data_IF_086248410004
#
_entry.id   IF_086248410004
#
_cell.length_a   1.000
_cell.length_b   1.000
_cell.length_c   1.000
_cell.angle_alpha   90.00
_cell.angle_beta   90.00
_cell.angle_gamma   90.00
#
_symmetry.space_group_name_H-M   'P 1'
#
loop_
_entity.id
_entity.type
_entity.pdbx_description
1 polymer ?
#
# COMPACT_ATOMS: atom_id res chain seq x y z
N UNK A 1 -34.93 32.61 7.01
CA UNK A 1 -34.73 31.25 6.41
C UNK A 1 -33.55 31.20 5.97
N UNK A 2 -32.41 32.10 5.04
CA UNK A 2 -31.52 31.97 4.53
C UNK A 2 -30.41 31.75 5.82
N UNK A 3 -30.82 32.39 6.87
CA UNK A 3 -30.08 32.54 8.12
C UNK A 3 -29.72 30.60 8.88
N UNK A 4 -30.75 30.74 9.20
CA UNK A 4 -31.34 29.00 9.60
C UNK A 4 -30.71 28.24 8.58
N UNK A 5 -30.95 28.04 7.65
CA UNK A 5 -30.67 27.21 6.22
C UNK A 5 -28.90 26.68 6.34
N UNK A 6 -28.25 28.42 6.53
CA UNK A 6 -26.27 27.92 6.85
C UNK A 6 -26.25 27.96 8.40
N UNK A 7 -26.68 27.91 9.08
CA UNK A 7 -26.60 27.22 10.50
C UNK A 7 -26.62 26.18 10.51
N UNK A 8 -27.57 25.51 10.02
CA UNK A 8 -27.83 24.02 10.32
C UNK A 8 -26.90 23.47 8.92
N UNK A 9 -26.49 23.26 7.98
CA UNK A 9 -25.51 23.05 7.16
C UNK A 9 -23.92 23.71 7.81
N UNK A 10 -23.65 24.41 8.43
CA UNK A 10 -22.66 24.51 9.54
C UNK A 10 -22.46 23.54 9.99
N UNK A 11 -23.57 23.50 11.16
CA UNK A 11 -23.35 22.12 12.59
C UNK A 11 -23.67 21.11 11.72
N UNK A 12 -24.32 20.98 10.33
CA UNK A 12 -24.19 19.16 9.77
C UNK A 12 -22.35 19.03 9.10
N UNK A 13 -21.64 19.96 8.68
CA UNK A 13 -20.25 20.36 8.13
C UNK A 13 -19.60 19.64 9.73
N UNK A 14 -19.42 20.46 10.68
CA UNK A 14 -19.04 20.12 11.80
C UNK A 14 -19.11 18.93 12.65
N UNK A 15 -20.35 18.33 12.70
CA UNK A 15 -20.42 17.28 13.33
C UNK A 15 -20.08 16.28 12.10
N UNK A 16 -20.05 16.51 11.23
CA UNK A 16 -19.25 14.97 9.98
C UNK A 16 -18.01 15.00 10.19
N UNK A 17 -17.41 15.86 9.64
CA UNK A 17 -15.64 16.46 10.22
C UNK A 17 -15.51 15.70 11.92
N UNK A 18 -16.25 16.21 12.66
CA UNK A 18 -16.05 15.21 14.39
C UNK A 18 -16.09 14.08 14.29
N UNK A 19 -17.33 13.52 13.56
CA UNK A 19 -17.39 12.16 13.13
C UNK A 19 -16.34 11.32 12.52
N UNK A 20 -15.84 12.19 11.58
CA UNK A 20 -14.73 11.77 10.74
C UNK A 20 -13.36 11.38 11.37
N UNK A 21 -13.06 12.57 12.34
CA UNK A 21 -11.94 12.58 13.35
C UNK A 21 -12.02 11.34 14.16
N UNK A 22 -13.37 11.33 14.86
CA UNK A 22 -13.24 10.37 16.08
C UNK A 22 -13.05 8.91 15.52
N UNK A 23 -13.62 8.40 13.99
CA UNK A 23 -13.22 7.28 13.53
C UNK A 23 -11.52 7.03 13.33
N UNK A 24 -10.62 7.92 12.54
CA UNK A 24 -9.38 7.67 12.75
C UNK A 24 -8.86 7.66 13.84
N UNK A 25 -9.08 8.49 14.39
CA UNK A 25 -8.64 8.41 15.99
C UNK A 25 -8.54 6.86 16.96
N UNK A 26 -9.95 6.54 16.55
CA UNK A 26 -10.19 5.43 17.11
C UNK A 26 -9.52 4.01 16.25
N UNK A 27 -9.66 4.13 14.65
CA UNK A 27 -8.62 3.35 14.18
C UNK A 27 -7.51 3.21 14.75
N UNK A 28 -6.28 4.31 14.86
CA UNK A 28 -5.34 4.43 15.29
C UNK A 28 -4.72 4.07 16.38
N UNK A 29 -5.81 4.36 17.21
CA UNK A 29 -5.09 3.59 18.80
C UNK A 29 -5.76 2.24 18.72
N UNK A 30 -6.80 1.58 18.29
CA UNK A 30 -6.79 0.15 18.05
C UNK A 30 -5.69 -0.57 17.10
N UNK A 31 -5.52 0.09 15.93
CA UNK A 31 -4.10 -1.14 15.40
C UNK A 31 -3.42 -0.43 17.02
N UNK A 32 -2.52 0.41 17.44
CA UNK A 32 -1.72 0.42 18.42
C UNK A 32 -2.03 -0.78 19.47
N UNK A 33 -3.01 -0.74 19.86
CA UNK A 33 -3.04 -1.85 20.88
C UNK A 33 -2.98 -3.37 20.57
N UNK A 34 -3.55 -3.10 19.21
CA UNK A 34 -3.26 -4.80 18.43
C UNK A 34 -2.12 -5.29 18.52
N UNK A 35 -0.76 -4.00 18.21
CA UNK A 35 0.36 -4.44 17.43
C UNK A 35 1.11 -5.53 19.28
N UNK A 36 0.69 -5.08 20.01
CA UNK A 36 1.69 -5.47 21.19
C UNK A 36 1.26 -7.30 21.43
N UNK A 37 -0.09 -7.50 21.36
CA UNK A 37 -0.67 -9.21 21.68
C UNK A 37 -0.15 -9.91 20.37
N UNK A 38 -0.55 -9.09 19.17
CA UNK A 38 -0.29 -9.99 18.05
C UNK A 38 1.16 -10.36 17.98
N UNK A 39 2.03 -9.11 18.07
CA UNK A 39 3.45 -9.62 18.72
C UNK A 39 3.66 -10.96 19.47
N UNK A 40 3.37 -10.81 20.57
CA UNK A 40 3.32 -11.50 21.61
C UNK A 40 3.21 -12.97 21.13
N UNK A 41 1.71 -13.39 20.42
CA UNK A 41 1.32 -14.23 19.47
C UNK A 41 2.15 -14.58 18.60
N UNK A 42 2.69 -14.29 17.67
CA UNK A 42 3.56 -14.50 17.20
C UNK A 42 5.00 -15.46 17.70
N UNK A 43 5.69 -14.64 18.50
CA UNK A 43 7.05 -15.10 19.33
C UNK A 43 6.69 -16.33 19.69
N UNK A 44 5.53 -16.31 20.25
CA UNK A 44 4.90 -17.96 21.19
C UNK A 44 4.78 -18.61 20.31
N UNK A 45 4.12 -18.60 18.83
CA UNK A 45 4.10 -19.67 17.88
C UNK A 45 5.82 -20.29 17.28
N UNK A 46 6.71 -18.95 16.96
CA UNK A 46 7.65 -19.09 16.41
C UNK A 46 9.07 -20.17 17.84
N UNK A 47 8.52 -19.97 19.26
CA UNK A 47 9.21 -20.75 20.03
C UNK A 47 8.43 -21.92 19.72
N UNK A 48 7.47 -22.39 19.87
CA UNK A 48 6.66 -23.55 19.57
C UNK A 48 7.12 -24.45 18.06
N UNK A 49 7.26 -23.75 17.09
CA UNK A 49 7.77 -24.49 16.08
C UNK A 49 9.05 -25.06 16.09
N UNK A 50 9.67 -23.86 16.76
CA UNK A 50 11.48 -24.53 17.03
C UNK A 50 11.66 -25.45 17.73
N UNK A 51 10.67 -26.44 18.57
CA UNK A 51 10.93 -27.58 19.23
C UNK A 51 10.98 -28.52 18.72
N UNK A 52 11.78 -29.34 19.52
CA UNK A 52 12.29 -30.69 18.23
C UNK A 52 11.12 -31.87 18.50
N UNK A 53 10.57 -31.85 19.70
CA UNK A 53 9.38 -32.75 19.77
C UNK A 53 8.33 -32.93 19.57
N UNK A 54 7.73 -31.60 18.22
CA UNK A 54 6.55 -31.59 17.24
C UNK A 54 6.50 -32.63 16.73
N UNK A 55 5.31 -32.84 17.20
CA UNK A 55 4.62 -33.83 15.56
C UNK A 55 4.45 -33.15 14.21
N UNK A 56 4.57 -33.80 13.23
CA UNK A 56 4.73 -33.22 11.40
C UNK A 56 3.87 -32.45 11.82
N UNK A 57 2.02 -33.09 11.63
CA UNK A 57 0.97 -32.51 11.76
C UNK A 57 0.56 -31.20 12.23
N UNK A 58 1.00 -31.74 13.57
CA UNK A 58 0.93 -30.31 14.24
C UNK A 58 1.99 -29.23 13.98
N UNK A 59 3.09 -28.99 13.31
CA UNK A 59 4.05 -28.39 12.74
C UNK A 59 2.92 -27.79 11.71
N UNK A 60 2.28 -28.81 10.74
CA UNK A 60 2.08 -28.17 9.90
C UNK A 60 0.46 -26.94 10.29
N UNK A 61 -0.36 -27.44 11.17
CA UNK A 61 -0.98 -26.58 11.61
C UNK A 61 -0.50 -24.94 11.64
N UNK A 62 0.38 -25.68 12.94
CA UNK A 62 1.06 -24.29 13.17
C UNK A 62 1.65 -23.07 12.38
N UNK A 63 2.45 -23.77 11.32
CA UNK A 63 2.95 -22.94 10.24
C UNK A 63 1.68 -22.15 9.76
N UNK A 64 0.41 -22.78 8.94
CA UNK A 64 -0.60 -21.75 9.03
C UNK A 64 -0.85 -20.91 9.62
N UNK A 65 -1.09 -21.22 11.06
CA UNK A 65 -1.72 -20.43 11.76
C UNK A 65 -0.38 -19.26 12.02
N UNK A 66 0.91 -19.51 12.00
CA UNK A 66 1.36 -18.33 12.01
C UNK A 66 1.45 -17.61 10.63
N UNK A 67 1.26 -17.81 9.20
CA UNK A 67 1.01 -17.35 8.12
C UNK A 67 -0.18 -16.27 8.03
N UNK A 68 -1.38 -16.81 8.83
CA UNK A 68 -2.47 -16.21 9.31
C UNK A 68 -2.03 -14.87 10.24
N UNK A 69 -1.57 -15.22 10.90
CA UNK A 69 -1.08 -14.44 12.00
C UNK A 69 -0.21 -13.28 11.21
N UNK A 70 0.65 -13.48 10.75
CA UNK A 70 1.62 -12.53 9.74
C UNK A 70 0.65 -11.76 8.85
N UNK A 71 -0.50 -12.30 8.29
CA UNK A 71 -1.68 -11.45 7.84
C UNK A 71 -2.09 -10.54 8.74
N UNK A 72 -2.51 -11.00 9.67
CA UNK A 72 -3.21 -9.97 10.31
C UNK A 72 -1.59 -8.64 10.95
N UNK A 73 -0.67 -8.79 11.17
CA UNK A 73 0.39 -7.88 11.94
C UNK A 73 0.68 -6.92 10.61
N UNK A 74 0.65 -7.37 9.15
CA UNK A 74 0.66 -6.89 8.19
C UNK A 74 -0.49 -5.83 7.85
N UNK A 75 -1.55 -6.18 8.17
CA UNK A 75 -2.72 -5.45 8.00
C UNK A 75 -2.64 -4.56 9.15
N UNK A 76 -2.65 -5.23 10.35
CA UNK A 76 -2.52 -3.56 11.21
C UNK A 76 -1.59 -2.51 10.82
N UNK A 77 -0.54 -2.79 10.72
CA UNK A 77 0.37 -1.86 10.45
C UNK A 77 0.26 -1.01 9.43
N UNK A 78 -0.11 -1.76 8.38
CA UNK A 78 -0.75 -0.69 7.21
C UNK A 78 -1.89 -0.23 7.38
N UNK A 79 -2.48 -0.20 8.10
CA UNK A 79 -4.05 0.31 8.52
C UNK A 79 -3.23 1.52 9.98
N UNK A 80 -2.37 1.03 10.59
CA UNK A 80 -1.87 2.07 11.27
C UNK A 80 -1.18 3.09 10.79
N UNK A 81 -0.44 2.73 9.87
CA UNK A 81 0.25 3.77 8.87
C UNK A 81 -0.52 4.99 7.68
N UNK A 82 -1.84 4.37 7.30
CA UNK A 82 -2.33 4.47 6.49
C UNK A 82 -3.42 5.85 7.61
N UNK A 83 -4.04 5.69 8.80
CA UNK A 83 -4.69 6.56 9.65
C UNK A 83 -3.13 7.63 10.33
N UNK A 84 -2.06 7.09 10.20
CA UNK A 84 -1.40 8.69 10.58
C UNK A 84 -1.10 9.05 9.29
N UNK A 85 -1.01 8.72 8.08
CA UNK A 85 -0.81 9.38 6.83
C UNK A 85 -2.19 10.50 6.91
N UNK A 86 -3.09 10.02 7.12
CA UNK A 86 -4.78 10.51 6.95
C UNK A 86 -4.59 11.95 8.15
N UNK A 87 -4.01 11.60 9.20
CA UNK A 87 -3.70 12.66 10.06
C UNK A 87 -2.85 13.47 10.02
N UNK A 88 -1.71 13.88 8.91
CA UNK A 88 -1.05 14.68 8.29
C UNK A 88 0.29 14.28 9.34
N UNK A 89 0.26 13.63 9.82
CA UNK A 89 1.40 12.77 10.72
C UNK A 89 2.93 13.05 9.95
N UNK A 90 2.91 13.04 8.81
CA UNK A 90 3.88 13.14 7.98
C UNK A 90 4.35 14.26 6.85
N UNK A 91 4.40 15.52 7.38
CA UNK A 91 4.74 16.97 6.91
C UNK A 91 5.68 16.92 5.20
N UNK A 92 4.84 17.47 4.46
CA UNK A 92 6.52 17.06 3.55
C UNK A 92 7.57 17.79 3.71
N UNK A 93 8.70 17.44 4.38
CA UNK A 93 9.94 18.10 4.20
C UNK A 93 11.10 18.40 3.51
N UNK A 94 11.13 17.65 2.61
CA UNK A 94 12.22 17.05 1.62
C UNK A 94 12.11 17.59 0.35
N UNK A 95 12.99 17.90 -0.51
CA UNK A 95 12.63 17.03 -1.73
C UNK A 95 13.02 16.14 -1.92
N UNK A 96 12.53 15.08 -2.47
CA UNK A 96 13.02 13.68 -2.67
C UNK A 96 13.31 13.24 -3.97
N UNK A 97 14.53 12.76 -4.43
CA UNK A 97 14.40 12.04 -5.63
C UNK A 97 13.43 10.70 -5.51
N UNK A 98 12.36 11.05 -6.40
CA UNK A 98 11.86 9.41 -7.01
C UNK A 98 12.11 8.13 -7.04
N UNK A 99 13.12 8.77 -8.15
CA UNK A 99 13.57 7.78 -9.17
C UNK A 99 14.70 7.02 -8.14
N UNK A 100 15.30 7.32 -7.42
CA UNK A 100 16.72 6.96 -6.74
C UNK A 100 15.61 5.73 -5.47
N UNK A 101 14.81 5.94 -5.30
CA UNK A 101 13.04 4.72 -4.37
C UNK A 101 12.69 3.87 -5.53
N UNK A 102 12.68 4.55 -6.96
CA UNK A 102 11.96 3.25 -7.77
C UNK A 102 12.86 2.39 -7.97
N UNK A 103 14.46 2.76 -7.97
CA UNK A 103 15.59 1.72 -8.79
C UNK A 103 15.92 1.06 -7.40
N UNK A 104 15.87 1.38 -6.20
CA UNK A 104 16.11 0.21 -4.77
C UNK A 104 14.93 -0.47 -4.94
N UNK A 105 13.51 -0.02 -5.00
CA UNK A 105 12.47 -0.86 -4.74
C UNK A 105 12.24 -2.15 -5.57
N UNK A 106 12.64 -1.17 -7.20
CA UNK A 106 12.43 -2.56 -8.23
C UNK A 106 13.39 -4.04 -7.90
N UNK A 107 15.07 -3.55 -7.69
CA UNK A 107 16.07 -4.31 -6.87
C UNK A 107 15.86 -5.62 -5.88
N UNK A 108 15.03 -4.62 -4.74
CA UNK A 108 14.46 -4.97 -3.68
C UNK A 108 13.16 -6.09 -4.38
N UNK A 109 12.35 -6.08 -5.27
CA UNK A 109 11.73 -6.51 -5.31
C UNK A 109 12.00 -8.04 -6.44
N UNK A 110 12.82 -7.60 -7.64
CA UNK A 110 13.76 -8.72 -8.58
C UNK A 110 14.06 -9.78 -7.72
N UNK A 111 15.34 -9.27 -6.18
CA UNK A 111 15.54 -10.36 -4.86
C UNK A 111 14.41 -10.83 -4.31
N UNK A 112 13.16 -10.30 -4.49
CA UNK A 112 12.06 -10.75 -3.25
C UNK A 112 11.45 -12.00 -4.46
N UNK A 113 11.24 -12.13 -5.49
CA UNK A 113 10.74 -11.88 -6.29
C UNK A 113 11.46 -12.95 -7.57
N UNK A 114 12.50 -13.04 -7.27
CA UNK A 114 13.44 -14.07 -8.30
C UNK A 114 12.98 -15.53 -8.42
N UNK A 115 11.63 -16.23 -7.98
CA UNK A 115 11.79 -17.56 -8.08
C UNK A 115 10.39 -17.37 -9.22
N UNK A 116 9.69 -16.71 -9.46
CA UNK A 116 8.90 -15.94 -10.67
C UNK A 116 9.79 -15.97 -11.94
N UNK A 117 10.97 -15.63 -12.44
CA UNK A 117 11.64 -15.25 -13.30
C UNK A 117 11.25 -14.10 -14.09
N UNK A 118 10.61 -13.10 -13.57
CA UNK A 118 10.08 -11.87 -14.48
C UNK A 118 11.09 -10.80 -15.07
N UNK A 119 10.77 -10.08 -16.06
CA UNK A 119 11.88 -9.40 -16.67
C UNK A 119 11.49 -8.00 -16.29
N UNK A 120 11.92 -7.27 -15.47
CA UNK A 120 11.86 -5.83 -15.19
C UNK A 120 12.73 -4.96 -15.67
N UNK A 121 12.03 -3.59 -16.18
CA UNK A 121 12.77 -2.67 -16.42
C UNK A 121 12.92 -1.26 -16.30
N UNK A 122 13.47 -0.20 -15.88
CA UNK A 122 13.23 1.25 -15.74
C UNK A 122 14.28 1.75 -17.02
N UNK A 123 13.31 2.90 -17.55
CA UNK A 123 13.26 3.67 -18.05
C UNK A 123 13.11 5.22 -17.37
N UNK A 124 14.40 5.73 -17.63
CA UNK A 124 14.41 7.25 -17.22
C UNK A 124 14.88 8.14 -18.43
N UNK A 125 13.86 8.73 -18.63
CA UNK A 125 14.03 9.94 -19.22
C UNK A 125 14.75 11.45 -18.71
N UNK A 126 14.06 11.54 -17.42
CA UNK A 126 14.89 12.77 -16.37
C UNK A 126 13.94 12.08 -14.72
N UNK A 127 15.20 12.79 -13.84
CA UNK A 127 14.92 12.21 -12.49
C UNK A 127 13.26 12.84 -12.13
N UNK A 128 12.76 12.35 -11.43
CA UNK A 128 11.35 12.98 -10.75
C UNK A 128 11.63 13.47 -9.50
N UNK A 129 11.70 14.22 -9.10
CA UNK A 129 11.99 14.92 -7.78
C UNK A 129 10.67 15.90 -7.48
N UNK A 130 10.41 15.61 -5.76
CA UNK A 130 9.47 15.95 -5.17
C UNK A 130 9.38 16.81 -4.05
N UNK A 131 8.42 17.36 -3.62
CA UNK A 131 8.78 17.50 -1.69
C UNK A 131 7.53 17.09 -1.22
N UNK A 132 8.18 16.13 -0.55
CA UNK A 132 7.29 14.84 0.17
C UNK A 132 7.76 14.58 1.36
N UNK A 133 7.55 13.69 2.54
CA UNK A 133 8.29 12.93 3.45
C UNK A 133 9.17 11.52 2.71
N UNK A 134 10.66 11.33 2.87
CA UNK A 134 10.93 10.52 2.55
C UNK A 134 10.20 8.99 2.85
N UNK A 135 9.79 8.63 4.29
CA UNK A 135 9.49 7.46 4.71
C UNK A 135 8.39 7.02 3.79
N UNK A 136 7.23 7.91 3.70
CA UNK A 136 6.06 7.81 2.99
C UNK A 136 6.39 7.94 1.84
N UNK A 137 7.29 8.22 0.91
CA UNK A 137 7.49 8.34 -0.58
C UNK A 137 7.91 7.04 -0.73
N UNK A 138 9.24 6.20 0.27
CA UNK A 138 9.46 5.31 0.37
C UNK A 138 8.08 4.10 0.60
N UNK A 139 7.39 4.22 1.10
CA UNK A 139 6.00 3.24 1.50
C UNK A 139 5.35 3.47 -0.09
N UNK A 140 4.93 4.30 -0.94
CA UNK A 140 4.60 4.77 -1.89
C UNK A 140 4.76 4.02 -3.12
N UNK A 141 6.02 4.73 -3.31
CA UNK A 141 6.31 3.32 -4.56
C UNK A 141 6.80 1.95 -4.65
N UNK A 142 7.37 1.54 -2.87
CA UNK A 142 7.27 0.11 -2.40
C UNK A 142 5.95 -0.70 -2.99
N UNK A 143 4.66 0.10 -2.28
CA UNK A 143 3.22 -0.74 -2.71
C UNK A 143 3.15 -0.45 -3.92
N UNK A 144 3.91 0.55 -5.11
CA UNK A 144 3.44 0.55 -6.66
C UNK A 144 3.99 -0.38 -7.20
N UNK A 145 5.61 -0.90 -7.04
CA UNK A 145 6.12 -1.74 -7.21
C UNK A 145 6.22 -3.09 -6.71
N UNK A 146 5.83 -3.47 -6.17
CA UNK A 146 5.28 -4.58 -4.76
C UNK A 146 4.27 -5.64 -5.45
N UNK A 147 3.28 -4.48 -6.03
CA UNK A 147 1.54 -4.36 -6.53
C UNK A 147 2.12 -5.43 -7.69
N UNK A 148 3.18 -4.57 -8.65
CA UNK A 148 3.28 -5.24 -10.19
C UNK A 148 4.20 -6.84 -10.22
N UNK A 149 4.52 -6.80 -8.90
CA UNK A 149 5.43 -8.10 -9.20
C UNK A 149 4.51 -9.00 -8.75
N UNK A 150 3.74 -8.57 -7.33
CA UNK A 150 2.65 -9.66 -6.95
C UNK A 150 1.90 -10.51 -7.67
N UNK A 151 1.11 -9.60 -8.22
CA UNK A 151 -0.04 -9.51 -9.96
C UNK A 151 0.51 -10.07 -10.94
N UNK A 152 1.42 -10.34 -11.35
CA UNK A 152 2.34 -10.71 -12.59
C UNK A 152 2.40 -12.06 -12.29
N UNK A 153 2.34 -12.53 -13.55
CA UNK A 153 2.53 -14.04 -13.73
C UNK A 153 3.85 -14.40 -13.70
N UNK A 154 4.26 -15.88 -13.69
CA UNK A 154 6.03 -15.82 -13.51
C UNK A 154 6.33 -15.64 -15.06
N UNK A 155 7.48 -15.13 -15.48
CA UNK A 155 7.49 -15.09 -16.77
C UNK A 155 7.58 -13.35 -17.34
N UNK A 156 6.74 -12.91 -16.36
CA UNK A 156 5.63 -11.91 -16.98
C UNK A 156 6.82 -10.08 -17.01
N UNK A 157 6.48 -9.39 -18.03
CA UNK A 157 7.33 -8.15 -17.82
C UNK A 157 6.76 -7.23 -16.97
N UNK A 158 7.60 -6.61 -16.35
CA UNK A 158 7.31 -5.42 -15.45
C UNK A 158 8.36 -3.90 -16.19
N UNK A 159 7.13 -2.75 -16.20
CA UNK A 159 8.13 -2.13 -17.05
C UNK A 159 7.95 -0.63 -16.10
N UNK A 160 8.85 -0.01 -15.78
CA UNK A 160 8.38 1.25 -14.75
C UNK A 160 9.35 2.53 -16.03
N UNK A 161 8.46 3.84 -16.55
CA UNK A 161 8.73 5.02 -17.29
C UNK A 161 8.96 5.90 -16.66
N UNK A 162 10.16 6.61 -16.20
CA UNK A 162 10.60 8.13 -15.10
C UNK A 162 10.72 9.43 -16.05
N UNK A 163 9.90 10.38 -16.23
CA UNK A 163 9.84 11.82 -16.25
C UNK A 163 9.99 13.26 -15.35
N UNK A 164 10.39 14.10 -15.86
CA UNK A 164 10.32 15.20 -14.79
C UNK A 164 9.02 15.37 -14.06
N UNK A 165 7.67 14.54 -14.78
CA UNK A 165 6.66 14.94 -14.48
C UNK A 165 6.40 13.97 -13.16
N UNK A 166 6.66 13.04 -13.44
CA UNK A 166 6.40 11.83 -12.70
C UNK A 166 6.92 10.32 -13.35
N UNK A 167 6.47 9.10 -12.75
CA UNK A 167 6.59 7.69 -13.79
C UNK A 167 5.04 7.13 -13.39
N UNK A 168 5.41 5.96 -14.35
CA UNK A 168 4.48 4.61 -14.27
C UNK A 168 4.94 3.52 -14.10
N UNK A 169 4.33 2.64 -13.87
CA UNK A 169 4.44 1.20 -13.35
C UNK A 169 3.57 0.19 -14.53
N UNK A 170 4.19 -0.40 -15.06
CA UNK A 170 3.24 -1.36 -16.00
C UNK A 170 3.30 -2.64 -15.58
N UNK A 171 2.97 -3.68 -16.08
CA UNK A 171 2.37 -5.04 -15.42
C UNK A 171 1.26 -5.77 -16.52
N UNK A 172 1.81 -6.83 -16.73
CA UNK A 172 0.82 -7.87 -17.44
C UNK A 172 -0.64 -8.32 -16.89
N UNK A 173 -1.64 -8.37 -16.97
CA UNK A 173 -2.91 -9.33 -16.46
C UNK A 173 -4.19 -9.32 -17.42
N UNK A 174 -4.59 -10.10 -16.63
CA UNK A 174 -5.91 -10.79 -18.02
C UNK A 174 -7.09 -10.31 -17.97
N UNK A 175 -7.52 -8.76 -16.96
CA UNK A 175 -8.87 -8.15 -16.97
C UNK A 175 -8.52 -7.22 -16.51
N UNK A 176 -9.23 -5.73 -16.76
CA UNK A 176 -9.41 -4.63 -16.45
C UNK A 176 -9.36 -4.90 -14.84
N UNK A 177 -9.13 -3.95 -13.92
CA UNK A 177 -9.77 -3.71 -12.60
C UNK A 177 -10.88 -2.50 -12.49
N UNK A 178 -11.45 -2.69 -11.98
CA UNK A 178 -12.98 -1.47 -11.73
C UNK A 178 -11.89 -0.18 -11.36
N UNK A 179 -11.92 0.62 -12.19
CA UNK A 179 -11.34 2.18 -11.97
C UNK A 179 -12.06 2.72 -10.71
N UNK A 180 -13.49 2.80 -10.75
CA UNK A 180 -13.89 3.10 -9.59
C UNK A 180 -13.41 2.72 -8.52
N UNK A 181 -12.93 1.66 -8.21
CA UNK A 181 -12.58 0.72 -6.73
C UNK A 181 -11.58 0.38 -6.38
N UNK A 182 -10.37 0.60 -7.79
CA UNK A 182 -8.91 0.02 -7.45
C UNK A 182 -8.53 0.46 -6.49
N UNK A 183 -8.34 2.14 -5.95
CA UNK A 183 -8.35 2.92 -4.91
C UNK A 183 -8.80 2.68 -3.64
N UNK A 184 -9.78 1.94 -3.62
CA UNK A 184 -10.36 2.04 -2.05
C UNK A 184 -9.90 0.61 -1.42
N UNK A 185 -10.14 0.55 -0.11
CA UNK A 185 -9.31 -0.07 0.92
C UNK A 185 -10.19 -1.76 1.17
N UNK A 186 -9.31 -2.66 1.07
CA UNK A 186 -10.19 -3.96 1.22
C UNK A 186 -10.51 -4.47 -0.59
N UNK A 187 -10.29 -3.80 -1.42
CA UNK A 187 -10.39 -3.66 -2.95
C UNK A 187 -9.64 -4.84 -3.40
N UNK A 188 -10.06 -5.85 -3.62
CA UNK A 188 -9.70 -7.73 -4.15
C UNK A 188 -10.46 -8.01 -5.16
N UNK A 189 -10.34 -7.62 -6.50
CA UNK A 189 -9.98 -8.40 -7.65
C UNK A 189 -9.66 -9.77 -7.87
N UNK A 190 -11.27 -10.94 -8.20
CA UNK A 190 -11.23 -11.80 -8.25
C UNK A 190 -10.46 -12.85 -7.26
N UNK A 191 -10.90 -12.51 -5.52
CA UNK A 191 -10.82 -12.59 -4.25
C UNK A 191 -9.54 -12.66 -3.47
N UNK A 192 -8.97 -13.10 -2.39
CA UNK A 192 -8.22 -13.51 -1.15
C UNK A 192 -6.62 -13.51 -2.21
N UNK A 193 -5.58 -13.14 -2.79
CA UNK A 193 -4.33 -13.71 -2.99
C UNK A 193 -3.89 -14.14 -1.41
N UNK A 194 -2.69 -14.80 -1.27
CA UNK A 194 -2.19 -15.45 -0.39
C UNK A 194 -0.96 -13.65 0.10
N UNK A 195 -1.54 -13.02 0.71
CA UNK A 195 -0.56 -12.01 1.30
C UNK A 195 -0.85 -10.47 0.91
N UNK A 196 -2.06 -11.09 -0.28
CA UNK A 196 -2.53 -8.93 -0.47
C UNK A 196 -3.93 -8.54 0.29
N UNK A 197 -4.08 -7.83 1.36
CA UNK A 197 -4.27 -7.11 2.00
C UNK A 197 -5.42 -6.41 1.15
N UNK A 198 -5.22 -5.24 0.47
CA UNK A 198 -6.56 -4.92 -0.87
C UNK A 198 -6.38 -3.50 0.02
N UNK A 199 -5.58 -2.80 0.96
CA UNK A 199 -4.41 -1.59 1.54
C UNK A 199 -3.61 -1.10 0.76
N UNK A 200 -2.78 -2.22 -0.49
CA UNK A 200 -1.32 -1.41 -0.61
C UNK A 200 -1.90 0.10 -1.74
N UNK A 201 -2.71 -0.29 -2.68
CA UNK A 201 -2.84 0.79 -3.85
C UNK A 201 -3.97 2.29 -2.62
N UNK A 202 -4.33 1.87 -1.90
CA UNK A 202 -5.62 3.03 -1.08
C UNK A 202 -4.75 3.15 -0.17
N UNK A 203 -3.44 2.81 0.33
CA UNK A 203 -1.99 3.56 0.84
C UNK A 203 -1.94 4.65 -0.11
N UNK A 204 -1.40 4.10 -0.92
CA UNK A 204 -0.55 4.86 -1.95
C UNK A 204 -1.44 6.06 -2.89
N UNK A 205 -2.45 5.82 -2.89
CA UNK A 205 -3.77 6.87 -2.91
C UNK A 205 -3.41 7.75 -1.59
N UNK A 206 -3.86 7.46 -1.03
CA UNK A 206 -3.95 8.61 0.63
C UNK A 206 -2.56 9.45 0.51
N UNK A 207 -1.57 8.66 -0.04
CA UNK A 207 0.03 9.37 0.30
C UNK A 207 0.15 10.61 -0.99
N UNK A 208 -0.52 10.10 -2.15
CA UNK A 208 -0.49 10.94 -3.20
C UNK A 208 -1.47 12.50 -3.11
N UNK A 209 -3.24 11.95 -2.14
CA UNK A 209 -3.70 13.03 -2.14
C UNK A 209 -3.28 14.19 -0.92
N UNK A 210 -2.09 13.29 0.11
CA UNK A 210 -1.85 14.31 1.04
C UNK A 210 -0.64 15.12 0.65
N UNK A 211 0.17 14.46 -0.55
CA UNK A 211 1.25 15.35 -1.08
C UNK A 211 1.18 16.02 -2.14
N UNK A 212 0.19 16.60 -2.82
CA UNK A 212 -0.27 17.11 -3.86
C UNK A 212 0.46 16.24 -5.28
N UNK A 213 -0.06 14.90 -5.15
CA UNK A 213 0.47 14.29 -6.17
C UNK A 213 -1.28 13.60 -7.01
N UNK A 214 -1.02 13.33 -8.10
CA UNK A 214 -2.52 12.49 -8.85
C UNK A 214 -1.78 10.93 -8.90
N UNK A 215 -2.32 10.36 -8.48
CA UNK A 215 -2.63 8.62 -8.90
C UNK A 215 -3.74 8.33 -9.87
N UNK A 216 -3.49 7.73 -10.85
CA UNK A 216 -4.23 7.30 -12.23
C UNK A 216 -4.01 5.73 -12.29
N UNK A 217 -4.87 4.59 -12.99
CA UNK A 217 -5.06 3.45 -13.26
C UNK A 217 -5.55 3.59 -14.62
N UNK A 218 -4.62 2.94 -15.44
CA UNK A 218 -5.61 2.43 -16.87
C UNK A 218 -5.02 1.17 -17.44
N UNK A 219 -5.56 0.28 -18.01
CA UNK A 219 -5.57 -1.37 -18.23
C UNK A 219 -5.89 -1.13 -20.13
N UNK A 220 -5.02 -1.11 -20.76
CA UNK A 220 -4.69 -1.20 -22.30
C UNK A 220 -3.76 -2.76 -22.62
N UNK A 221 -4.11 -3.30 -23.59
CA UNK A 221 -3.16 -3.94 -24.56
C UNK A 221 -2.98 -5.29 -23.52
N UNK A 222 -3.63 -5.60 -22.73
CA UNK A 222 -3.32 -6.61 -21.45
C UNK A 222 -2.07 -6.10 -20.37
N UNK A 223 -2.18 -4.83 -20.07
CA UNK A 223 -1.36 -4.04 -19.22
C UNK A 223 -2.03 -3.52 -18.34
N UNK A 224 -2.05 -3.43 -17.27
CA UNK A 224 -1.91 -2.68 -16.23
C UNK A 224 -1.11 -1.25 -15.82
N UNK A 225 -1.53 -0.36 -15.90
CA UNK A 225 -0.64 1.00 -15.85
C UNK A 225 -1.07 1.40 -14.52
N UNK A 226 -0.31 1.76 -13.34
CA UNK A 226 -0.66 2.93 -12.50
C UNK A 226 0.46 4.19 -12.94
N UNK A 227 -0.22 5.19 -12.72
CA UNK A 227 1.04 6.61 -13.27
C UNK A 227 0.63 7.65 -12.22
N UNK A 228 1.41 7.70 -11.50
CA UNK A 228 2.24 8.70 -10.55
C UNK A 228 2.51 10.00 -11.48
N UNK A 229 1.55 11.47 -11.12
CA UNK A 229 2.40 12.79 -11.89
C UNK A 229 2.46 13.76 -10.40
N UNK A 230 3.33 14.55 -10.75
CA UNK A 230 2.52 15.89 -9.70
C UNK A 230 1.60 16.85 -10.33
N UNK A 231 0.95 16.85 -9.23
CA UNK A 231 -0.09 18.29 -9.80
C UNK A 231 0.54 19.52 -10.10
N UNK A 232 0.67 20.17 -11.09
CA UNK A 232 0.64 21.22 -11.47
C UNK A 232 -0.12 22.25 -11.50
#
# INVERSE_FOLDING_TARGET
>A
EFRKLAETIRKAVERFENEYEERKIFIGNASHELQTPLAVCSNRLEMLLDRPDINEEIAGEMVKLHRSLQHLIRLNKTLLLLSRIENDQFPPTDEVDMTSILRAALEMNEEIYSHKSMNSSIEVRESFVCRINEQVASVLVGNLVKNAFVHSAPGAEIAISVSAGGFNVRNQGDAPLDKKRVFHRFYLPGGRREGSTGLGLALAYSVCERSGLSLTYDFQENQHTVSLTAMI
#
